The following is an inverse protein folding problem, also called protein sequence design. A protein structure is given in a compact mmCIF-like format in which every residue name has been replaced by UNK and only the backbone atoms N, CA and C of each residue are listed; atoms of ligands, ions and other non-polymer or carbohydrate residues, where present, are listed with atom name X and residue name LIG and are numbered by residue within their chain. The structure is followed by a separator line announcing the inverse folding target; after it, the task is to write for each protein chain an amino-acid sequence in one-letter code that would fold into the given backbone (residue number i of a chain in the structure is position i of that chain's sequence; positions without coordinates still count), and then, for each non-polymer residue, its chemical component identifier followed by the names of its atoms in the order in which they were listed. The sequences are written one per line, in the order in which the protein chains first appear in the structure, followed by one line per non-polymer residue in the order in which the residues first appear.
data_IF_447510917860
#
_entry.id   IF_447510917860
#
_cell.length_a   1.000
_cell.length_b   1.000
_cell.length_c   1.000
_cell.angle_alpha   90.00
_cell.angle_beta   90.00
_cell.angle_gamma   90.00
#
_symmetry.space_group_name_H-M   'P 1'
#
loop_
_entity.id
_entity.type
_entity.pdbx_description
1 polymer ?
#
# COMPACT_ATOMS: atom_id res chain seq x y z
N UNK A 1 -22.30 -3.69 8.75
CA UNK A 1 -21.76 -2.61 9.25
C UNK A 1 -20.68 -2.29 10.25
N UNK A 2 -19.96 -3.55 10.53
CA UNK A 2 -18.66 -4.19 11.43
C UNK A 2 -17.94 -3.83 10.40
N UNK A 3 -18.23 -4.84 9.52
CA UNK A 3 -17.01 -4.94 8.34
C UNK A 3 -16.66 -3.96 7.54
N UNK A 4 -17.41 -2.79 7.03
CA UNK A 4 -17.51 -1.48 6.83
C UNK A 4 -16.41 -0.37 8.11
N UNK A 5 -16.67 -0.58 8.96
CA UNK A 5 -16.34 0.31 10.18
C UNK A 5 -14.86 -0.41 10.74
N UNK A 6 -14.47 -1.80 10.58
CA UNK A 6 -13.07 -2.74 10.84
C UNK A 6 -12.74 -1.98 9.48
N UNK A 7 -12.39 -2.22 8.35
CA UNK A 7 -12.45 -1.25 6.80
C UNK A 7 -11.53 -0.08 7.08
N UNK A 8 -12.38 1.16 7.64
CA UNK A 8 -11.94 2.01 7.81
C UNK A 8 -10.93 2.20 8.84
N UNK A 9 -11.10 1.82 9.93
CA UNK A 9 -10.73 1.48 11.00
C UNK A 9 -9.31 1.15 10.46
N UNK A 10 -8.89 0.20 9.45
CA UNK A 10 -7.59 -0.25 9.13
C UNK A 10 -6.91 0.48 8.28
N UNK A 11 -7.76 1.29 7.43
CA UNK A 11 -7.40 2.43 6.73
C UNK A 11 -6.55 3.47 7.49
N UNK A 12 -7.83 4.13 8.29
CA UNK A 12 -6.77 5.18 9.11
C UNK A 12 -5.98 4.95 9.78
N UNK A 13 -5.86 3.85 10.13
CA UNK A 13 -4.37 3.32 11.06
C UNK A 13 -3.16 2.69 10.62
N UNK A 14 -3.80 2.67 9.11
CA UNK A 14 -2.58 2.96 7.82
C UNK A 14 -1.97 4.22 7.59
N UNK A 15 -2.89 4.93 7.27
CA UNK A 15 -2.56 6.36 7.12
C UNK A 15 -1.87 7.13 8.18
N UNK A 16 -2.29 6.50 9.64
CA UNK A 16 -1.54 6.97 10.10
C UNK A 16 -0.44 6.72 10.45
N UNK A 17 0.08 5.42 10.50
CA UNK A 17 1.59 4.94 10.18
C UNK A 17 2.31 5.88 9.29
N UNK A 18 2.17 5.75 8.28
CA UNK A 18 2.49 7.09 7.15
C UNK A 18 2.67 8.53 7.62
N UNK A 19 1.98 8.82 8.41
CA UNK A 19 2.32 10.13 8.86
C UNK A 19 2.85 10.38 10.50
N UNK A 20 2.73 9.24 11.47
CA UNK A 20 3.63 9.28 12.28
C UNK A 20 5.11 8.95 12.02
N UNK A 21 5.67 8.44 10.91
CA UNK A 21 6.98 8.16 10.14
C UNK A 21 7.63 8.89 9.53
N UNK A 22 6.36 10.07 8.63
CA UNK A 22 6.67 11.55 8.20
C UNK A 22 7.09 12.38 9.40
N UNK A 23 6.25 12.56 10.69
CA UNK A 23 6.44 13.57 11.54
C UNK A 23 7.87 13.35 12.62
N UNK A 24 8.26 12.22 12.91
CA UNK A 24 9.55 11.37 13.17
C UNK A 24 10.44 11.67 12.75
N UNK A 25 10.17 11.55 11.33
CA UNK A 25 11.40 12.01 10.24
C UNK A 25 11.83 13.04 9.74
N UNK A 26 10.86 14.16 10.83
CA UNK A 26 12.00 15.61 10.18
C UNK A 26 11.07 16.34 9.52
N UNK A 27 9.85 15.91 8.86
CA UNK A 27 9.07 16.04 7.29
C UNK A 27 8.41 17.59 8.25
N UNK A 28 8.26 18.12 9.22
CA UNK A 28 8.07 18.75 9.95
C UNK A 28 8.54 20.78 9.76
N UNK A 29 10.34 19.88 9.59
CA UNK A 29 11.41 20.54 9.41
C UNK A 29 11.03 21.25 8.04
N UNK A 30 11.07 20.72 6.90
CA UNK A 30 11.00 20.76 5.74
C UNK A 30 9.48 21.60 5.24
N UNK A 31 8.96 22.77 5.71
CA UNK A 31 7.82 23.41 5.22
C UNK A 31 6.59 22.79 4.04
N UNK A 32 7.16 21.74 4.14
CA UNK A 32 5.93 20.79 3.31
C UNK A 32 4.91 20.08 4.42
N UNK A 33 3.62 21.01 4.69
CA UNK A 33 2.43 20.23 5.36
C UNK A 33 2.22 19.05 4.62
N UNK A 34 1.71 17.89 5.19
CA UNK A 34 0.84 16.84 4.78
C UNK A 34 -0.32 17.35 3.88
N UNK A 35 -0.75 16.64 2.99
CA UNK A 35 -1.98 17.14 1.98
C UNK A 35 -2.50 15.72 1.98
N UNK A 36 -4.11 15.88 2.68
CA UNK A 36 -5.04 14.94 2.76
C UNK A 36 -5.54 15.26 0.31
N UNK A 37 -5.18 14.32 -0.22
CA UNK A 37 -6.35 14.37 -1.70
C UNK A 37 -7.29 12.91 -1.60
N UNK A 38 -8.04 13.27 -1.98
CA UNK A 38 -9.28 12.60 -2.37
C UNK A 38 -8.75 12.11 -4.11
N UNK A 39 -8.42 11.32 -3.96
CA UNK A 39 -7.98 10.67 -5.45
C UNK A 39 -9.11 9.50 -5.86
N UNK A 40 -8.89 9.05 -7.23
CA UNK A 40 -10.09 8.02 -7.94
C UNK A 40 -9.62 6.51 -6.73
N UNK A 41 -8.74 6.01 -6.07
CA UNK A 41 -8.29 5.23 -5.22
C UNK A 41 -8.32 5.27 -4.01
N UNK A 42 -9.29 6.50 -3.32
CA UNK A 42 -9.68 6.79 -1.72
C UNK A 42 -8.67 7.87 -1.24
N UNK A 43 -8.58 7.97 -0.13
CA UNK A 43 -8.00 9.00 0.70
C UNK A 43 -6.40 8.83 0.54
N UNK A 44 -5.69 10.00 -0.10
CA UNK A 44 -4.19 9.07 -0.14
C UNK A 44 -3.63 10.46 0.65
N UNK A 45 -3.12 10.77 1.51
CA UNK A 45 -1.81 11.34 1.93
C UNK A 45 -0.57 11.48 1.90
N UNK A 46 -0.74 12.28 1.00
CA UNK A 46 0.33 12.73 0.42
C UNK A 46 1.38 13.15 1.61
N UNK A 47 2.70 12.76 1.53
CA UNK A 47 3.66 13.11 2.41
C UNK A 47 4.76 13.78 1.48
N UNK A 48 4.93 15.31 1.43
CA UNK A 48 6.24 16.05 0.82
C UNK A 48 7.41 14.62 0.76
N UNK A 49 8.05 14.41 -0.45
CA UNK A 49 9.32 13.82 0.14
C UNK A 49 10.44 14.53 0.76
N UNK A 50 10.50 13.83 1.98
CA UNK A 50 11.78 14.16 2.52
C UNK A 50 12.87 13.98 1.52
N UNK A 51 14.17 14.51 1.68
CA UNK A 51 15.21 14.79 1.07
C UNK A 51 16.07 13.13 0.84
N UNK A 52 15.55 12.56 1.57
CA UNK A 52 16.43 11.12 2.09
C UNK A 52 16.08 9.99 1.47
N UNK A 53 16.48 9.49 0.88
CA UNK A 53 15.78 7.80 0.46
C UNK A 53 15.64 7.25 1.83
N UNK A 54 16.17 7.01 2.60
CA UNK A 54 16.18 6.83 4.20
C UNK A 54 14.38 7.26 4.70
N UNK A 55 14.76 8.07 4.50
CA UNK A 55 13.62 8.64 5.17
C UNK A 55 12.08 7.66 4.38
N UNK A 56 12.03 8.79 2.92
CA UNK A 56 10.88 7.82 2.01
C UNK A 56 10.91 6.24 2.44
N UNK A 57 11.74 5.39 2.23
CA UNK A 57 11.83 4.12 2.58
C UNK A 57 11.02 3.78 3.87
N UNK A 58 11.33 4.76 4.80
CA UNK A 58 10.54 4.67 6.65
C UNK A 58 9.06 5.23 6.29
N UNK A 59 8.81 5.75 5.23
CA UNK A 59 7.55 6.59 5.76
C UNK A 59 6.94 5.27 4.90
N UNK A 60 7.52 4.89 3.63
CA UNK A 60 6.94 3.57 2.77
C UNK A 60 6.00 2.23 3.66
N UNK A 61 7.38 2.54 4.17
CA UNK A 61 6.91 0.70 5.38
C UNK A 61 6.19 1.06 6.48
N UNK A 62 5.66 2.25 6.97
CA UNK A 62 5.35 2.47 8.00
C UNK A 62 3.55 2.15 8.29
N UNK A 63 3.27 2.28 7.11
CA UNK A 63 1.87 2.13 6.90
C UNK A 63 1.67 0.53 6.90
N UNK A 64 2.33 -0.30 6.26
CA UNK A 64 2.42 -1.67 6.45
C UNK A 64 2.11 -2.16 7.66
N UNK A 65 3.16 -1.43 8.39
CA UNK A 65 3.60 -1.75 9.80
C UNK A 65 3.14 -1.63 10.64
N UNK A 66 1.87 -0.80 10.40
CA UNK A 66 1.11 0.05 11.27
C UNK A 66 -0.04 -1.55 11.73
N UNK A 67 -0.36 -1.45 10.36
CA UNK A 67 -1.81 -2.66 9.88
C UNK A 67 -0.94 -4.27 10.35
N UNK A 68 0.36 -4.74 10.38
CA UNK A 68 1.02 -5.59 10.85
C UNK A 68 0.53 -5.29 12.32
N UNK A 69 1.18 -4.43 13.21
CA UNK A 69 0.74 -4.31 14.41
C UNK A 69 -0.36 -4.18 15.07
N UNK A 70 -1.49 -3.81 14.25
CA UNK A 70 -3.01 -3.66 14.47
C UNK A 70 -3.33 -5.19 14.26
N UNK A 71 -2.80 -6.15 13.54
CA UNK A 71 -3.40 -7.54 13.78
C UNK A 71 -2.87 -8.13 14.91
N UNK A 72 -1.48 -7.74 15.11
CA UNK A 72 -0.97 -8.76 15.94
C UNK A 72 -1.98 -8.56 17.84
N UNK A 73 -2.02 -6.99 17.84
CA UNK A 73 -2.63 -6.24 18.82
C UNK A 73 -4.32 -6.71 19.30
N UNK A 74 -4.63 -6.93 18.36
CA UNK A 74 -6.19 -8.04 17.78
C UNK A 74 -5.87 -9.25 18.29
N UNK A 75 -4.96 -10.01 18.00
CA UNK A 75 -4.93 -11.57 18.54
C UNK A 75 -5.47 -11.92 19.79
N UNK A 76 -4.89 -10.53 20.73
CA UNK A 76 -5.06 -10.49 22.51
C UNK A 76 -6.47 -9.97 22.39
N UNK A 77 -7.70 -10.38 21.48
CA UNK A 77 -8.83 -9.39 21.86
C UNK A 77 -9.69 -10.42 21.39
N UNK A 78 -10.81 -11.13 22.48
CA UNK A 78 -11.57 -12.08 21.54
C UNK A 78 -12.74 -11.61 20.85
N UNK A 79 -13.74 -11.52 20.00
CA UNK A 79 -14.82 -11.68 19.41
C UNK A 79 -14.87 -11.04 17.52
N UNK A 80 -15.63 -11.01 16.80
CA UNK A 80 -16.00 -10.49 15.40
C UNK A 80 -15.29 -9.46 15.18
N UNK A 81 -15.54 -8.30 15.52
CA UNK A 81 -15.13 -6.95 15.11
C UNK A 81 -13.41 -7.35 15.31
N UNK A 82 -12.63 -7.46 16.76
CA UNK A 82 -11.14 -7.80 16.55
C UNK A 82 -10.18 -8.83 15.08
N UNK A 83 -11.17 -9.64 15.09
CA UNK A 83 -11.14 -10.77 14.09
C UNK A 83 -11.39 -10.22 12.69
N UNK A 84 -12.21 -9.62 12.58
CA UNK A 84 -12.92 -8.71 11.20
C UNK A 84 -11.51 -7.87 10.97
N UNK A 85 -11.11 -7.08 12.21
CA UNK A 85 -10.02 -5.85 12.00
C UNK A 85 -8.80 -6.59 11.76
N UNK A 86 -8.25 -7.48 12.34
CA UNK A 86 -7.35 -8.30 11.95
C UNK A 86 -6.83 -8.60 10.31
N UNK A 87 -8.21 -9.54 10.22
CA UNK A 87 -8.14 -10.04 8.58
C UNK A 87 -7.88 -8.80 7.73
N UNK A 88 -8.69 -7.75 7.39
CA UNK A 88 -9.12 -6.66 6.87
C UNK A 88 -7.54 -5.67 6.80
N UNK A 89 -6.28 -5.82 8.21
CA UNK A 89 -5.19 -5.28 8.17
C UNK A 89 -4.25 -5.94 7.57
N UNK A 90 -4.64 -7.13 7.92
CA UNK A 90 -3.07 -8.00 7.41
C UNK A 90 -3.44 -8.06 5.21
N UNK A 91 -4.67 -8.14 5.00
CA UNK A 91 -5.01 -7.99 3.56
C UNK A 91 -4.60 -6.68 3.36
N UNK A 92 -5.07 -5.55 3.70
CA UNK A 92 -4.42 -4.16 3.21
C UNK A 92 -3.45 -4.04 3.50
N UNK A 93 -2.46 -4.42 4.01
CA UNK A 93 -0.84 -4.26 4.53
C UNK A 93 -0.03 -5.47 3.21
N UNK A 94 -0.66 -6.33 3.41
CA UNK A 94 -0.20 -7.33 2.09
C UNK A 94 -0.34 -6.97 1.14
N UNK A 95 -1.72 -6.42 0.39
CA UNK A 95 -1.74 -5.59 -0.82
C UNK A 95 -1.27 -4.12 -1.49
N UNK A 96 -1.17 -3.14 -0.07
CA UNK A 96 -0.22 -2.43 -0.52
C UNK A 96 1.52 -2.67 -0.20
N UNK A 97 1.94 -3.79 0.41
CA UNK A 97 3.31 -4.32 -0.04
C UNK A 97 3.40 -4.67 -1.14
N UNK A 98 2.55 -5.02 -1.96
CA UNK A 98 2.60 -5.06 -3.70
C UNK A 98 4.12 -4.34 -3.78
N UNK A 99 4.72 -4.79 -4.96
CA UNK A 99 5.56 -3.97 -5.68
C UNK A 99 5.14 -3.57 -6.95
N UNK A 100 4.14 -2.38 -6.45
CA UNK A 100 3.19 -1.66 -7.92
C UNK A 100 3.32 -0.74 -7.53
N UNK A 101 4.07 0.33 -8.73
CA UNK A 101 3.75 1.78 -8.72
C UNK A 101 2.56 2.48 -8.06
N UNK A 102 2.85 3.38 -7.30
CA UNK A 102 2.20 3.69 -6.43
C UNK A 102 0.98 3.06 -5.22
N UNK A 103 1.21 1.82 -5.02
CA UNK A 103 1.46 1.08 -3.30
C UNK A 103 2.78 1.49 -2.67
N UNK A 104 2.54 1.49 -1.97
CA UNK A 104 3.79 1.25 -0.89
C UNK A 104 4.60 0.39 -1.01
N UNK A 105 4.45 -1.19 -1.66
CA UNK A 105 5.42 -1.44 -1.51
C UNK A 105 6.58 -1.27 -2.86
N UNK A 106 5.71 -0.67 -3.61
CA UNK A 106 6.40 0.19 -4.79
C UNK A 106 7.43 0.81 -4.43
N UNK A 107 6.98 1.91 -4.08
CA UNK A 107 7.51 3.39 -3.29
C UNK A 107 9.02 2.89 -2.43
N UNK A 108 8.83 1.65 -1.48
CA UNK A 108 9.97 1.06 -0.96
C UNK A 108 10.84 0.29 -1.57
N UNK A 109 10.64 -0.17 -2.87
CA UNK A 109 11.24 -0.77 -3.65
C UNK A 109 12.05 0.50 -4.02
N UNK A 110 11.51 1.48 -4.34
CA UNK A 110 11.88 2.68 -5.63
C UNK A 110 13.23 3.11 -4.85
N UNK A 111 12.78 3.53 -2.97
CA UNK A 111 13.76 3.66 -2.16
C UNK A 111 14.89 2.98 -1.91
N UNK A 112 14.48 1.59 -2.17
CA UNK A 112 15.62 0.49 -1.85
C UNK A 112 16.34 0.89 -3.04
N UNK A 113 16.24 0.95 -4.12
CA UNK A 113 16.70 0.81 -5.64
C UNK A 113 17.77 2.23 -5.51
N UNK A 114 16.77 3.14 -5.38
CA UNK A 114 17.81 4.43 -5.09
C UNK A 114 19.43 4.25 -4.23
N UNK A 115 18.86 3.88 -3.35
CA UNK A 115 20.28 3.73 -1.81
C UNK A 115 21.11 2.84 -2.42
N UNK A 116 20.44 1.46 -3.19
CA UNK A 116 22.04 0.32 -3.25
C UNK A 116 22.31 0.33 -4.65
N UNK A 117 21.34 0.78 -5.73
CA UNK A 117 21.87 0.88 -7.35
C UNK A 117 21.58 2.12 -7.83
N UNK A 118 21.43 3.15 -6.91
CA UNK A 118 21.05 4.61 -7.85
C UNK A 118 19.94 5.16 -8.38
N UNK A 119 19.45 6.28 -9.02
CA UNK A 119 18.13 6.78 -9.58
C UNK A 119 18.18 6.13 -10.89
N UNK A 120 19.03 5.09 -11.19
CA UNK A 120 18.57 4.56 -12.93
C UNK A 120 17.88 3.38 -12.32
N UNK A 121 18.54 2.65 -11.35
CA UNK A 121 17.65 1.67 -11.09
C UNK A 121 16.05 1.81 -10.39
N UNK A 122 16.42 3.12 -9.74
CA UNK A 122 15.02 3.46 -9.08
C UNK A 122 13.92 3.50 -9.82
N UNK A 123 14.25 4.21 -10.69
CA UNK A 123 13.18 4.30 -12.17
C UNK A 123 12.71 2.66 -12.56
N UNK A 124 13.84 2.06 -13.16
CA UNK A 124 13.50 1.19 -13.71
C UNK A 124 12.84 -0.65 -13.00
N UNK A 125 13.35 -0.67 -11.71
CA UNK A 125 13.13 -1.79 -10.87
C UNK A 125 11.58 -1.90 -10.71
N UNK A 126 10.83 -0.90 -9.75
CA UNK A 126 9.71 -0.93 -9.21
C UNK A 126 8.73 -0.49 -11.07
N UNK A 127 9.60 -0.31 -12.06
CA UNK A 127 8.26 0.46 -13.65
C UNK A 127 8.37 -1.56 -13.64
N UNK A 128 9.61 -2.34 -14.16
CA UNK A 128 9.29 -3.86 -14.29
C UNK A 128 8.45 -4.84 -13.39
N UNK A 129 8.69 -4.38 -12.17
CA UNK A 129 8.15 -5.55 -11.27
C UNK A 129 6.75 -5.17 -11.18
N UNK A 130 6.11 -3.81 -11.79
CA UNK A 130 4.88 -3.11 -11.76
C UNK A 130 3.90 -3.80 -12.63
N UNK A 131 4.49 -3.95 -14.13
CA UNK A 131 4.39 -4.88 -15.01
C UNK A 131 4.22 -6.57 -15.03
N UNK A 132 5.65 -6.98 -14.12
CA UNK A 132 5.27 -8.36 -13.79
C UNK A 132 4.16 -8.83 -12.94
N UNK A 133 4.16 -7.97 -11.94
CA UNK A 133 3.24 -8.75 -10.85
C UNK A 133 1.82 -8.35 -11.03
N UNK A 134 1.23 -6.76 -12.30
CA UNK A 134 -0.08 -6.97 -12.29
C UNK A 134 -0.79 -7.85 -13.48
N UNK A 135 0.38 -8.25 -14.85
CA UNK A 135 0.32 -9.45 -15.58
C UNK A 135 -0.33 -10.55 -14.88
N UNK A 136 0.85 -10.80 -13.59
CA UNK A 136 0.69 -12.08 -12.80
C UNK A 136 -0.82 -12.13 -12.25
N UNK A 137 -0.96 -10.96 -11.81
CA UNK A 137 -2.39 -11.07 -11.11
C UNK A 137 -3.73 -10.98 -11.96
N UNK A 138 -3.65 -10.27 -13.11
CA UNK A 138 -4.36 -10.06 -14.06
C UNK A 138 -4.71 -11.77 -14.83
N UNK A 139 -3.60 -12.64 -14.87
CA UNK A 139 -3.49 -13.85 -15.32
C UNK A 139 -4.51 -14.63 -14.16
N UNK A 140 -3.96 -14.87 -12.95
CA UNK A 140 -4.08 -15.20 -12.04
C UNK A 140 -5.92 -15.66 -11.87
N UNK A 141 -6.42 -14.24 -12.19
CA UNK A 141 -7.73 -13.84 -12.02
C UNK A 141 -8.95 -14.31 -12.85
N UNK A 142 -8.33 -14.34 -14.30
CA UNK A 142 -8.43 -14.57 -15.35
C UNK A 142 -8.56 -16.52 -15.42
N UNK A 143 -7.70 -17.36 -14.59
CA UNK A 143 -7.44 -18.58 -14.44
C UNK A 143 -8.81 -18.27 -13.12
N UNK A 144 -8.56 -17.98 -12.18
CA UNK A 144 -10.02 -18.36 -11.61
C UNK A 144 -11.39 -18.36 -11.96
N UNK A 145 -11.44 -16.78 -12.90
CA UNK A 145 -12.80 -16.87 -13.65
C UNK A 145 -13.34 -18.17 -14.48
N UNK A 146 -12.49 -18.58 -15.34
CA UNK A 146 -12.96 -19.64 -15.77
C UNK A 146 -12.65 -21.34 -15.07
N UNK A 147 -12.02 -21.05 -13.91
CA UNK A 147 -12.58 -22.08 -12.97
C UNK A 147 -13.78 -22.22 -11.97
N UNK A 148 -14.36 -21.26 -12.14
CA UNK A 148 -15.56 -20.90 -11.47
C UNK A 148 -15.36 -20.52 -10.60
N UNK A 149 -14.21 -20.16 -9.56
CA UNK A 149 -14.29 -19.91 -8.49
C UNK A 149 -14.00 -18.27 -8.44
N UNK A 150 -13.61 -17.85 -9.60
CA UNK A 150 -13.51 -16.35 -9.64
C UNK A 150 -14.62 -15.63 -9.27
N UNK A 151 -13.93 -14.26 -8.32
CA UNK A 151 -15.24 -13.04 -8.15
C UNK A 151 -14.54 -12.16 -9.53
N UNK A 152 -15.43 -11.94 -10.14
CA UNK A 152 -15.44 -10.74 -10.88
C UNK A 152 -15.17 -9.43 -10.27
N UNK A 153 -15.03 -9.27 -9.03
CA UNK A 153 -14.36 -7.96 -8.75
C UNK A 153 -12.66 -7.87 -8.74
N UNK A 154 -12.34 -8.89 -8.39
CA UNK A 154 -11.10 -8.81 -8.46
C UNK A 154 -10.58 -8.98 -10.08
N UNK A 155 -11.44 -9.70 -10.58
CA UNK A 155 -10.81 -9.41 -12.35
C UNK A 155 -11.04 -7.85 -12.72
N UNK A 156 -12.25 -7.17 -12.44
CA UNK A 156 -12.06 -5.73 -12.25
C UNK A 156 -11.12 -5.00 -12.11
N UNK A 157 -11.09 -5.10 -10.58
CA UNK A 157 -9.90 -4.53 -10.09
C UNK A 157 -8.29 -4.51 -10.57
N UNK A 158 -7.92 -6.10 -11.11
CA UNK A 158 -6.73 -6.37 -11.82
C UNK A 158 -6.16 -5.37 -13.08
N UNK A 159 -7.47 -6.01 -13.94
CA UNK A 159 -7.73 -4.85 -14.81
C UNK A 159 -7.57 -3.03 -14.87
N UNK A 160 -8.50 -2.85 -13.82
CA UNK A 160 -8.43 -1.38 -13.68
C UNK A 160 -6.56 -0.87 -13.56
N UNK A 161 -6.08 -1.89 -12.27
CA UNK A 161 -4.56 -1.63 -11.96
C UNK A 161 -3.83 -1.71 -13.20
N UNK A 162 -4.21 -2.74 -14.03
CA UNK A 162 -3.32 -2.63 -15.65
C UNK A 162 -3.59 -1.38 -16.39
N UNK A 163 -4.80 -1.21 -16.38
CA UNK A 163 -4.74 -0.06 -17.31
C UNK A 163 -4.39 1.28 -16.69
N UNK A 164 -4.21 1.49 -15.20
CA UNK A 164 -4.07 2.85 -14.76
C UNK A 164 -2.35 2.16 -14.82
N UNK A 165 -1.85 1.69 -15.47
CA UNK A 165 -0.03 1.73 -15.09
C UNK A 165 0.02 1.56 -16.83
N UNK A 166 -0.61 1.99 -17.50
CA UNK A 166 -0.34 2.20 -18.76
C UNK A 166 -0.50 3.65 -19.19
N UNK A 167 -1.28 4.19 -18.14
CA UNK A 167 -1.42 5.54 -18.34
C UNK A 167 -0.13 6.62 -17.81
N UNK A 168 0.31 5.94 -17.28
CA UNK A 168 1.70 6.79 -16.61
C UNK A 168 2.94 6.23 -17.16
#
# INVERSE_FOLDING_TARGET
MQTVFSFLLAALLHEGGHYAAWLFGGGKKNNGGASFRFGYAGAELRVPPSGSYRAALAVQLAGPAANLLTALVTLFFPGDFPRLLREQSLLLGGLQMLPIRGLDGGGALEATAALLWGERAAYRLPAVTSWLCLTALWLLSCCLLLLGSGNLSFFVLSFWLLCRQVRR
#
